data_IF_782114473502
#
_entry.id   IF_782114473502
#
_cell.length_a   1.000
_cell.length_b   1.000
_cell.length_c   1.000
_cell.angle_alpha   90.00
_cell.angle_beta   90.00
_cell.angle_gamma   90.00
#
_symmetry.space_group_name_H-M   'P 1'
#
loop_
_entity.id
_entity.type
_entity.pdbx_description
1 polymer ?
#
# COMPACT_ATOMS: atom_id res chain seq x y z
N UNK A 1 2.37 -21.71 -3.33
CA UNK A 1 2.32 -21.35 -5.10
C UNK A 1 2.49 -19.87 -4.47
N UNK A 2 2.76 -19.20 -5.94
CA UNK A 2 2.88 -17.99 -6.08
C UNK A 2 1.76 -16.92 -6.72
N UNK A 3 0.82 -15.87 -6.25
CA UNK A 3 -0.25 -15.31 -6.43
C UNK A 3 0.09 -14.62 -8.30
N UNK A 4 -0.60 -14.78 -9.35
CA UNK A 4 -0.39 -13.88 -10.36
C UNK A 4 -0.64 -12.25 -10.05
N UNK A 5 0.41 -11.92 -10.78
CA UNK A 5 -0.20 -10.39 -10.59
C UNK A 5 0.38 -10.01 -11.91
N UNK A 6 -0.46 -9.28 -12.93
CA UNK A 6 -0.84 -8.69 -14.05
C UNK A 6 0.54 -7.41 -13.99
N UNK A 7 1.14 -7.13 -15.19
CA UNK A 7 2.08 -5.85 -15.42
C UNK A 7 1.43 -4.62 -15.00
N UNK A 8 2.02 -4.17 -14.47
CA UNK A 8 1.32 -2.92 -14.32
C UNK A 8 0.14 -2.48 -13.12
N UNK A 9 0.19 -3.39 -12.25
CA UNK A 9 -1.12 -2.95 -11.61
C UNK A 9 -0.89 -2.71 -10.35
N UNK A 10 -0.43 -1.71 -10.21
CA UNK A 10 -0.52 -1.29 -8.66
C UNK A 10 -1.86 -1.25 -7.77
N UNK A 11 -2.99 -1.22 -8.57
CA UNK A 11 -4.35 -0.99 -7.97
C UNK A 11 -4.65 -2.50 -7.36
N UNK A 12 -3.93 -3.59 -7.62
CA UNK A 12 -3.83 -4.58 -6.85
C UNK A 12 -2.75 -4.96 -5.93
N UNK A 13 -1.78 -4.39 -5.77
CA UNK A 13 -0.75 -5.10 -4.93
C UNK A 13 -1.06 -4.15 -3.42
N UNK A 14 -1.21 -4.41 -2.37
CA UNK A 14 -1.72 -4.04 -0.98
C UNK A 14 -0.89 -3.55 -0.51
N UNK A 15 0.79 -3.31 -1.12
CA UNK A 15 1.84 -2.56 -0.95
C UNK A 15 1.92 -1.20 -1.10
N UNK A 16 1.70 -1.00 -2.91
CA UNK A 16 1.12 0.30 -3.30
C UNK A 16 -0.17 0.72 -3.44
N UNK A 17 -1.26 0.31 -3.06
CA UNK A 17 -2.65 0.87 -2.98
C UNK A 17 -2.91 1.55 -1.40
N UNK A 18 -2.43 0.86 -0.59
CA UNK A 18 -2.75 0.60 1.26
C UNK A 18 -1.34 1.40 1.62
N UNK A 19 -0.68 0.23 1.64
CA UNK A 19 0.68 0.82 2.82
C UNK A 19 1.32 1.82 2.53
N UNK A 20 1.85 1.70 0.82
CA UNK A 20 3.07 3.16 0.75
C UNK A 20 1.73 4.11 0.58
N UNK A 21 1.07 4.39 0.16
CA UNK A 21 -0.24 5.38 -0.12
C UNK A 21 0.01 5.82 1.29
N UNK A 22 -0.29 5.34 2.37
CA UNK A 22 -0.79 6.04 3.27
C UNK A 22 0.86 6.43 4.03
N UNK A 23 1.84 5.39 3.64
CA UNK A 23 3.29 6.14 3.87
C UNK A 23 3.26 7.57 3.40
N UNK A 24 3.13 7.78 2.24
CA UNK A 24 3.36 8.92 1.20
C UNK A 24 2.52 10.50 1.93
N UNK A 25 1.65 10.12 2.57
CA UNK A 25 0.79 10.65 3.30
C UNK A 25 1.44 11.10 4.70
N UNK A 26 2.29 10.42 5.27
CA UNK A 26 2.77 10.60 6.63
C UNK A 26 4.12 11.51 6.31
N UNK A 27 4.70 11.31 4.86
CA UNK A 27 5.93 11.53 4.92
C UNK A 27 5.81 13.14 4.16
N UNK A 28 4.91 13.23 3.54
CA UNK A 28 4.50 14.64 2.83
C UNK A 28 5.10 16.31 3.64
N UNK A 29 4.91 15.85 5.16
CA UNK A 29 5.29 17.30 5.96
C UNK A 29 6.61 16.57 6.38
N UNK A 30 7.82 16.09 6.58
CA UNK A 30 9.24 15.61 6.64
C UNK A 30 9.66 15.71 5.99
N UNK A 31 11.04 16.13 6.63
CA UNK A 31 12.25 16.08 6.23
C UNK A 31 13.81 15.76 7.07
N UNK A 32 14.33 14.72 6.26
CA UNK A 32 15.36 14.15 6.54
C UNK A 32 16.91 14.50 6.49
N UNK A 33 17.50 14.21 7.39
CA UNK A 33 18.88 14.82 6.93
C UNK A 33 19.63 14.02 6.59
N UNK A 34 19.65 12.59 6.87
CA UNK A 34 20.52 11.30 6.70
C UNK A 34 19.01 10.19 6.42
N UNK A 35 20.51 9.16 6.37
CA UNK A 35 20.05 7.73 5.81
C UNK A 35 18.89 7.36 7.90
N UNK A 36 19.54 7.66 9.00
CA UNK A 36 19.44 6.57 10.11
C UNK A 36 18.21 7.51 10.22
N UNK A 37 18.18 8.93 10.03
CA UNK A 37 16.38 9.41 10.15
C UNK A 37 15.13 8.77 9.99
N UNK A 38 15.89 8.58 8.31
CA UNK A 38 14.66 7.98 7.65
C UNK A 38 14.16 6.69 8.17
N UNK A 39 15.40 5.81 8.34
CA UNK A 39 14.81 4.43 9.20
C UNK A 39 14.48 4.17 10.09
N UNK A 40 14.95 5.44 11.13
CA UNK A 40 13.94 5.81 12.76
C UNK A 40 12.38 6.07 12.39
N UNK A 41 12.16 7.17 11.27
CA UNK A 41 10.72 6.97 11.35
C UNK A 41 9.99 6.15 10.74
N UNK A 42 10.69 5.43 9.24
CA UNK A 42 9.96 4.17 8.83
C UNK A 42 9.71 3.23 10.03
N UNK A 43 10.42 2.91 10.99
CA UNK A 43 10.44 2.12 11.87
C UNK A 43 9.30 2.37 12.91
N UNK A 44 9.43 3.56 13.50
CA UNK A 44 8.00 4.36 14.24
C UNK A 44 6.79 4.31 13.65
N UNK A 45 6.93 4.61 12.00
CA UNK A 45 5.68 4.65 11.56
C UNK A 45 4.75 3.47 11.27
N UNK A 46 5.73 2.42 10.92
CA UNK A 46 5.05 1.05 10.69
C UNK A 46 4.75 0.10 11.89
N UNK A 47 5.93 0.94 13.16
CA UNK A 47 5.72 0.10 14.47
C UNK A 47 3.94 0.98 15.37
N UNK A 48 3.61 2.11 14.45
CA UNK A 48 2.46 3.14 14.66
C UNK A 48 0.97 2.59 14.43
N UNK A 49 1.43 1.18 13.30
CA UNK A 49 0.19 0.16 12.68
C UNK A 49 0.06 -0.36 13.46
N UNK A 50 -1.94 -0.75 13.68
CA UNK A 50 -1.68 -2.39 14.53
C UNK A 50 -2.39 -3.24 13.59
N UNK A 51 -2.58 -4.37 13.53
CA UNK A 51 -2.81 -5.52 13.18
C UNK A 51 -3.99 -5.28 11.89
N UNK A 52 -5.24 -4.57 12.59
CA UNK A 52 -6.26 -4.32 11.88
C UNK A 52 -5.96 -3.63 10.38
N UNK A 53 -4.89 -2.74 10.81
CA UNK A 53 -4.63 -1.64 9.35
C UNK A 53 -3.82 -2.87 8.19
N UNK A 54 -2.88 -3.61 9.45
CA UNK A 54 -2.84 -4.32 7.41
C UNK A 54 -3.44 -5.24 7.31
N UNK A 55 -4.51 -6.06 8.33
CA UNK A 55 -5.78 -6.84 7.55
C UNK A 55 -6.72 -5.95 6.89
N UNK A 56 -6.93 -5.25 7.06
CA UNK A 56 -7.83 -4.26 5.70
C UNK A 56 -7.33 -3.85 4.52
N UNK A 57 -5.93 -3.82 4.89
CA UNK A 57 -5.20 -3.53 3.17
C UNK A 57 -5.40 -4.88 2.96
N UNK A 58 -5.23 -6.02 3.32
CA UNK A 58 -5.49 -7.36 2.51
C UNK A 58 -6.87 -7.72 1.94
N UNK A 59 -8.09 -7.45 2.64
CA UNK A 59 -9.46 -8.14 3.21
C UNK A 59 -9.89 -6.76 1.84
N UNK A 60 -9.38 -5.63 1.00
CA UNK A 60 -9.62 -5.03 0.61
C UNK A 60 -9.38 -6.15 -1.24
N UNK A 61 -9.08 -6.70 -1.01
CA UNK A 61 -7.84 -7.41 -2.44
C UNK A 61 -9.31 -7.53 -2.68
N UNK A 62 -10.55 -8.61 -2.74
CA UNK A 62 -11.46 -8.73 -3.70
C UNK A 62 -12.25 -8.42 -4.36
N UNK A 63 -12.93 -6.91 -3.49
CA UNK A 63 -13.61 -5.93 -3.92
C UNK A 63 -12.78 -5.02 -4.85
N UNK A 64 -11.20 -4.87 -4.75
CA UNK A 64 -10.72 -4.63 -6.14
C UNK A 64 -10.77 -5.42 -7.44
N UNK A 65 -10.25 -7.07 -7.05
CA UNK A 65 -10.56 -7.89 -8.24
C UNK A 65 -11.54 -7.81 -8.95
N UNK A 66 -13.25 -7.62 -7.59
CA UNK A 66 -14.44 -7.34 -8.66
C UNK A 66 -14.53 -6.16 -9.74
N UNK A 67 -13.86 -5.16 -9.12
CA UNK A 67 -13.70 -3.74 -9.98
C UNK A 67 -12.66 -3.86 -11.05
N UNK A 68 -11.95 -4.83 -11.13
CA UNK A 68 -10.98 -4.55 -12.52
C UNK A 68 -11.69 -5.91 -13.56
N UNK A 69 -12.61 -6.53 -12.99
CA UNK A 69 -13.31 -7.01 -13.55
C UNK A 69 -14.29 -6.50 -14.45
N UNK A 70 -15.04 -6.20 -14.00
CA UNK A 70 -16.24 -4.63 -13.98
C UNK A 70 -15.88 -3.55 -15.07
N UNK A 71 -14.03 -3.82 -14.77
CA UNK A 71 -13.99 -2.56 -15.72
C UNK A 71 -13.34 -2.99 -16.97
N UNK A 72 -13.08 -4.44 -17.55
CA UNK A 72 -12.69 -4.81 -18.60
C UNK A 72 -11.00 -4.95 -18.32
N UNK A 73 -10.79 -5.10 -17.39
CA UNK A 73 -9.13 -4.60 -17.04
C UNK A 73 -8.57 -3.53 -17.00
N UNK A 74 -9.58 -2.25 -17.21
CA UNK A 74 -9.12 -0.83 -17.19
C UNK A 74 -8.65 -0.63 -15.68
N UNK A 75 -8.11 0.34 -15.50
CA UNK A 75 -8.02 1.20 -14.42
C UNK A 75 -9.27 1.49 -13.26
N UNK A 76 -9.03 1.36 -12.20
CA UNK A 76 -10.06 2.11 -11.63
C UNK A 76 -9.27 2.92 -9.86
N UNK A 77 -10.21 3.64 -9.60
CA UNK A 77 -9.95 4.02 -8.36
C UNK A 77 -10.64 3.50 -7.15
#
# INVERSE_FOLDING_TARGET
DVLPQPPYSPDIAPSDYHLFRLMAHGLSDQYFKDYEEIEKWLNKWIASKDESFFRHGMQQLPDRWEKIIASDGKYFD
#
